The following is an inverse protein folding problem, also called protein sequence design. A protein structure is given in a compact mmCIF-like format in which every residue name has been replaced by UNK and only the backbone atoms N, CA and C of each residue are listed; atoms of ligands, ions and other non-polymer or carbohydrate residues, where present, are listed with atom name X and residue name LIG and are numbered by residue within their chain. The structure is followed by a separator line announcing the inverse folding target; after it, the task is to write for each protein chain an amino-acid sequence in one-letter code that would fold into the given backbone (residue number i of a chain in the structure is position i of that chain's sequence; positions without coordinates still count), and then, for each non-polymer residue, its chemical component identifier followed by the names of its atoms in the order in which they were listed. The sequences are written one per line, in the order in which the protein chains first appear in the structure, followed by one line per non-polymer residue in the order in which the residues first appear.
data_IF_604592767976
#
_entry.id   IF_604592767976
#
_cell.length_a   1.000
_cell.length_b   1.000
_cell.length_c   1.000
_cell.angle_alpha   90.00
_cell.angle_beta   90.00
_cell.angle_gamma   90.00
#
_symmetry.space_group_name_H-M   'P 1'
#
loop_
_entity.id
_entity.type
_entity.pdbx_description
1 polymer ?
#
# COMPACT_ATOMS: atom_id res chain seq x y z
N UNK A 1 -19.62 -13.44 9.13
CA UNK A 1 -19.50 -12.31 8.08
C UNK A 1 -18.87 -11.17 8.69
N UNK A 2 -17.23 -10.93 8.23
CA UNK A 2 -16.87 -9.50 8.76
C UNK A 2 -17.83 -8.59 7.56
N UNK A 3 -18.26 -7.85 7.81
CA UNK A 3 -19.56 -7.07 6.98
C UNK A 3 -18.32 -5.99 6.70
N UNK A 4 -18.11 -5.29 5.74
CA UNK A 4 -17.61 -3.93 4.92
C UNK A 4 -18.29 -2.98 6.03
N UNK A 5 -19.37 -2.78 6.77
CA UNK A 5 -19.82 -2.00 7.91
C UNK A 5 -19.17 -2.43 8.99
N UNK A 6 -18.60 -3.15 9.65
CA UNK A 6 -18.07 -3.70 10.60
C UNK A 6 -16.88 -3.65 10.26
N UNK A 7 -16.03 -2.91 8.86
CA UNK A 7 -14.63 -2.40 8.85
C UNK A 7 -14.10 -1.47 9.30
N UNK A 8 -15.09 -0.52 9.13
CA UNK A 8 -14.77 0.91 10.03
C UNK A 8 -14.76 0.94 11.58
N UNK A 9 -13.61 0.89 11.73
CA UNK A 9 -13.20 1.24 13.60
C UNK A 9 -12.75 2.42 13.48
N UNK A 10 -13.33 3.26 14.70
CA UNK A 10 -13.10 4.62 14.42
C UNK A 10 -12.29 5.37 13.72
N UNK A 11 -12.77 6.55 13.07
CA UNK A 11 -13.05 7.46 12.28
C UNK A 11 -11.82 8.64 12.67
N UNK A 12 -11.36 8.55 13.96
CA UNK A 12 -10.51 9.60 14.91
C UNK A 12 -8.83 8.82 14.89
N UNK A 13 -8.52 7.95 14.42
CA UNK A 13 -7.23 7.43 14.75
C UNK A 13 -6.84 7.12 13.54
N UNK A 14 -5.69 8.13 13.19
CA UNK A 14 -4.90 8.11 11.60
C UNK A 14 -4.06 6.57 12.24
N UNK A 15 -4.28 5.57 11.25
CA UNK A 15 -3.05 4.46 11.54
C UNK A 15 -3.17 3.91 10.42
N UNK A 16 -1.44 3.69 9.72
CA UNK A 16 -1.17 2.67 8.79
C UNK A 16 -1.62 2.28 7.97
N UNK A 17 -2.73 2.68 7.40
CA UNK A 17 -3.92 1.94 6.15
C UNK A 17 -4.00 3.21 5.51
N UNK A 18 -3.99 3.20 4.29
CA UNK A 18 -4.67 4.48 3.38
C UNK A 18 -6.28 4.92 4.28
N UNK A 19 -5.72 5.87 4.71
CA UNK A 19 -6.69 6.75 5.72
C UNK A 19 -7.86 7.26 4.54
N UNK A 20 -9.06 7.29 4.58
CA UNK A 20 -9.73 7.98 4.09
C UNK A 20 -10.08 9.79 4.84
N UNK A 21 -10.15 10.21 3.45
CA UNK A 21 -10.27 12.10 4.15
C UNK A 21 -10.69 12.20 5.27
N UNK A 22 -12.27 11.32 5.95
CA UNK A 22 -12.48 11.41 7.06
C UNK A 22 -11.66 10.64 8.47
N UNK A 23 -10.46 10.02 8.02
CA UNK A 23 -9.98 8.97 8.98
C UNK A 23 -10.55 7.90 8.87
N UNK A 24 -10.90 7.11 8.14
CA UNK A 24 -11.42 5.60 8.20
C UNK A 24 -10.75 4.84 8.31
N UNK A 25 -11.01 3.92 8.69
CA UNK A 25 -9.92 2.69 8.59
C UNK A 25 -10.15 1.22 7.98
N UNK A 26 -9.86 0.90 7.29
CA UNK A 26 -10.32 -0.76 6.41
C UNK A 26 -9.54 -1.71 7.35
N UNK A 27 -10.74 -2.54 7.83
CA UNK A 27 -10.31 -3.81 8.68
C UNK A 27 -10.52 -3.87 10.30
N UNK A 28 -10.34 -4.42 10.78
CA UNK A 28 -10.01 -4.63 12.25
C UNK A 28 -8.78 -4.05 12.85
N UNK A 29 -8.36 -2.92 13.49
CA UNK A 29 -7.47 -2.65 13.99
C UNK A 29 -7.30 -3.38 15.40
N UNK A 30 -6.06 -3.65 16.24
CA UNK A 30 -5.38 -4.09 17.33
C UNK A 30 -4.95 -3.37 18.20
N UNK A 31 -5.58 -2.98 18.89
CA UNK A 31 -5.08 -2.09 20.25
C UNK A 31 -4.01 -2.90 21.21
N UNK A 32 -4.05 -3.85 21.80
CA UNK A 32 -3.43 -4.90 22.46
C UNK A 32 -2.74 -5.99 21.54
N UNK A 33 -1.57 -6.50 22.04
CA UNK A 33 -0.76 -7.66 21.65
C UNK A 33 -1.92 -8.53 21.25
N UNK A 34 -2.20 -9.69 20.86
CA UNK A 34 -2.94 -10.72 20.40
C UNK A 34 -2.44 -11.92 19.50
N UNK A 35 -2.64 -12.93 19.54
CA UNK A 35 -2.23 -14.06 18.98
C UNK A 35 -2.96 -14.10 17.68
N UNK A 36 -2.50 -14.92 16.59
CA UNK A 36 -2.90 -14.89 15.19
C UNK A 36 -4.21 -15.45 15.33
N UNK A 37 -4.55 -16.36 16.14
CA UNK A 37 -5.79 -16.30 16.12
C UNK A 37 -7.20 -16.06 16.58
N UNK A 38 -6.27 -15.54 17.55
CA UNK A 38 -7.40 -13.85 18.46
C UNK A 38 -7.67 -12.94 17.17
N UNK A 39 -6.33 -12.73 16.54
CA UNK A 39 -6.57 -11.81 15.52
C UNK A 39 -7.86 -11.92 14.28
N UNK A 40 -7.15 -13.46 13.90
CA UNK A 40 -8.27 -13.70 12.89
C UNK A 40 -9.38 -13.31 13.42
N UNK A 41 -10.21 -14.56 14.80
CA UNK A 41 -11.28 -14.45 15.15
C UNK A 41 -12.18 -12.82 14.83
N UNK A 42 -11.19 -12.32 16.07
CA UNK A 42 -11.37 -10.47 16.00
C UNK A 42 -12.14 -9.85 14.70
N UNK A 43 -10.93 -10.28 13.39
CA UNK A 43 -11.14 -9.52 12.49
C UNK A 43 -12.19 -10.17 11.71
N UNK A 44 -13.01 -11.44 11.71
CA UNK A 44 -14.05 -12.37 11.08
C UNK A 44 -13.22 -13.05 9.74
N UNK A 45 -11.93 -13.54 9.84
CA UNK A 45 -11.37 -13.75 8.98
C UNK A 45 -10.90 -15.47 9.59
N UNK A 46 -11.32 -16.02 10.45
CA UNK A 46 -11.09 -17.23 11.17
C UNK A 46 -12.08 -18.42 10.20
N UNK A 47 -13.12 -18.23 9.58
CA UNK A 47 -13.31 -19.17 8.18
C UNK A 47 -12.69 -19.43 7.12
N UNK A 48 -12.94 -20.65 6.77
CA UNK A 48 -12.05 -21.90 6.06
C UNK A 48 -12.85 -21.78 4.81
N UNK A 49 -12.46 -21.33 3.18
CA UNK A 49 -12.80 -21.79 1.97
C UNK A 49 -12.53 -23.22 1.68
N UNK A 50 -14.01 -23.55 1.20
CA UNK A 50 -13.80 -24.91 0.75
C UNK A 50 -14.34 -24.54 -0.36
N UNK A 51 -13.87 -25.98 -1.31
CA UNK A 51 -14.34 -26.01 -2.68
C UNK A 51 -15.25 -28.19 -2.99
N UNK A 52 -15.60 -27.48 -4.28
CA UNK A 52 -16.54 -28.85 -4.71
C UNK A 52 -16.72 -28.47 -6.29
N UNK A 53 -16.81 -30.04 -6.86
CA UNK A 53 -16.57 -30.18 -8.05
C UNK A 53 -18.01 -29.05 -8.74
N UNK A 54 -17.47 -28.21 -9.82
CA UNK A 54 -18.52 -27.50 -10.61
C UNK A 54 -19.47 -28.19 -11.06
N UNK A 55 -21.09 -28.11 -11.22
CA UNK A 55 -22.34 -28.94 -11.64
C UNK A 55 -21.90 -29.02 -12.82
N UNK A 56 -21.43 -28.71 -13.88
CA UNK A 56 -21.49 -28.36 -15.31
C UNK A 56 -20.32 -28.29 -15.91
N UNK A 57 -19.22 -27.78 -15.12
CA UNK A 57 -17.96 -27.61 -16.05
C UNK A 57 -16.82 -28.71 -16.00
N UNK A 58 -16.44 -29.62 -16.28
CA UNK A 58 -15.41 -30.40 -16.47
C UNK A 58 -13.81 -29.66 -16.07
N UNK A 59 -13.56 -30.16 -15.12
CA UNK A 59 -12.74 -29.62 -14.76
C UNK A 59 -12.09 -28.16 -14.26
N UNK A 60 -13.46 -27.98 -13.76
CA UNK A 60 -13.53 -26.79 -12.47
C UNK A 60 -14.26 -27.19 -11.13
N UNK A 61 -14.12 -26.11 -9.95
CA UNK A 61 -14.25 -26.02 -8.97
C UNK A 61 -14.99 -24.67 -8.62
N UNK A 62 -16.70 -25.47 -7.81
CA UNK A 62 -16.74 -23.69 -6.88
C UNK A 62 -16.51 -24.02 -5.63
N UNK A 63 -16.02 -22.51 -5.30
CA UNK A 63 -15.30 -22.36 -3.94
C UNK A 63 -16.48 -21.56 -3.08
N UNK A 64 -16.40 -21.61 -2.17
CA UNK A 64 -17.59 -21.11 -1.24
C UNK A 64 -16.86 -21.14 0.19
N UNK A 65 -17.79 -19.91 1.35
CA UNK A 65 -18.04 -20.12 2.58
C UNK A 65 -18.60 -21.31 3.26
N UNK A 66 -18.93 -22.26 4.03
CA UNK A 66 -19.87 -22.56 4.91
C UNK A 66 -20.21 -21.79 6.26
N UNK A 67 -21.23 -21.31 6.80
CA UNK A 67 -21.62 -21.42 7.92
C UNK A 67 -22.10 -22.04 8.67
N UNK A 68 -22.02 -21.62 9.91
CA UNK A 68 -22.25 -22.98 11.47
C UNK A 68 -23.55 -23.63 10.40
N UNK A 69 -24.97 -22.47 10.16
CA UNK A 69 -25.95 -23.02 9.64
C UNK A 69 -26.18 -23.96 8.53
N UNK A 70 -25.08 -24.64 8.46
CA UNK A 70 -24.52 -25.13 7.09
C UNK A 70 -24.84 -24.32 5.27
N UNK A 71 -24.98 -22.80 5.59
CA UNK A 71 -25.33 -22.42 4.40
C UNK A 71 -24.18 -22.15 3.59
N UNK A 72 -24.04 -22.07 2.30
CA UNK A 72 -22.76 -21.87 1.37
C UNK A 72 -23.07 -20.35 0.79
N UNK A 73 -22.34 -19.63 0.55
CA UNK A 73 -22.09 -18.66 0.26
C UNK A 73 -20.74 -18.66 -1.09
N UNK A 74 -21.42 -19.00 -2.27
CA UNK A 74 -20.17 -18.98 -3.62
C UNK A 74 -19.86 -18.44 -4.26
N UNK A 75 -18.46 -17.85 -4.16
CA UNK A 75 -18.12 -16.63 -4.57
C UNK A 75 -17.10 -16.51 -6.11
N UNK A 76 -16.58 -18.05 -6.28
CA UNK A 76 -16.07 -17.98 -7.31
C UNK A 76 -16.19 -19.77 -7.75
N UNK A 77 -15.94 -19.59 -9.57
CA UNK A 77 -15.89 -20.88 -9.95
C UNK A 77 -14.55 -20.75 -11.24
N UNK A 78 -13.33 -21.94 -10.85
CA UNK A 78 -12.15 -21.34 -11.53
C UNK A 78 -11.83 -23.04 -11.98
N UNK A 79 -10.65 -23.24 -12.75
CA UNK A 79 -9.88 -24.53 -12.81
C UNK A 79 -9.47 -25.41 -11.57
N UNK A 80 -9.46 -26.75 -11.31
CA UNK A 80 -8.72 -27.31 -10.56
C UNK A 80 -7.88 -27.18 -9.79
N UNK A 81 -6.49 -26.46 -11.41
CA UNK A 81 -5.45 -26.41 -10.62
C UNK A 81 -4.93 -25.44 -9.76
N UNK A 82 -6.16 -24.51 -9.26
CA UNK A 82 -6.39 -23.49 -8.53
C UNK A 82 -5.83 -23.83 -7.23
N UNK A 83 -5.05 -23.18 -6.37
CA UNK A 83 -5.21 -23.77 -4.93
C UNK A 83 -4.96 -22.65 -3.61
N UNK A 84 -6.74 -22.70 -3.06
CA UNK A 84 -6.88 -21.47 -1.99
C UNK A 84 -5.37 -21.88 -1.30
N UNK A 85 -5.51 -20.37 -0.76
CA UNK A 85 -4.43 -19.98 0.50
C UNK A 85 -5.56 -19.42 1.42
N UNK A 86 -5.51 -20.39 2.45
CA UNK A 86 -6.17 -19.89 3.67
C UNK A 86 -5.84 -18.54 4.44
N UNK A 87 -6.74 -18.25 4.78
CA UNK A 87 -7.12 -16.84 5.93
C UNK A 87 -5.54 -17.06 6.76
N UNK A 88 -5.75 -18.04 7.20
CA UNK A 88 -3.99 -18.94 8.52
C UNK A 88 -3.44 -18.87 7.99
N UNK A 89 -3.15 -19.23 6.59
CA UNK A 89 -1.82 -19.14 5.44
C UNK A 89 -1.06 -18.00 5.63
N UNK A 90 -1.95 -17.33 4.92
CA UNK A 90 -1.56 -15.82 5.11
C UNK A 90 -0.90 -15.05 6.26
N UNK A 91 -1.72 -15.45 7.14
CA UNK A 91 -1.08 -15.25 8.73
C UNK A 91 0.18 -15.68 9.16
N UNK A 92 0.40 -17.26 9.14
CA UNK A 92 1.48 -17.94 9.45
C UNK A 92 2.79 -17.22 8.63
N UNK A 93 2.71 -16.93 7.14
CA UNK A 93 3.45 -16.36 6.60
C UNK A 93 4.25 -15.02 6.78
N UNK A 94 2.80 -14.49 7.29
CA UNK A 94 3.40 -13.22 7.88
C UNK A 94 4.49 -12.84 9.51
N UNK A 95 3.92 -14.31 9.91
CA UNK A 95 4.55 -14.50 11.39
C UNK A 95 5.79 -15.60 11.09
N UNK A 96 6.26 -15.91 9.70
CA UNK A 96 7.34 -16.54 9.83
C UNK A 96 8.02 -15.47 9.24
N UNK A 97 7.88 -14.60 8.49
CA UNK A 97 8.37 -12.97 8.11
C UNK A 97 8.75 -11.97 9.65
N UNK A 98 8.43 -12.38 10.73
CA UNK A 98 8.35 -11.51 11.56
C UNK A 98 9.50 -12.32 12.36
N UNK A 99 9.55 -13.49 12.73
CA UNK A 99 10.47 -14.11 13.30
C UNK A 99 11.54 -13.91 14.28
N UNK A 100 12.46 -12.88 13.29
CA UNK A 100 13.49 -11.84 13.77
C UNK A 100 13.67 -10.33 14.38
N UNK A 101 12.00 -9.92 14.07
CA UNK A 101 11.51 -8.98 15.19
C UNK A 101 10.54 -9.11 16.45
N UNK A 102 10.99 -8.90 17.67
CA UNK A 102 10.68 -9.21 18.78
C UNK A 102 9.55 -8.29 18.86
N UNK A 103 9.38 -7.54 18.76
CA UNK A 103 8.65 -5.68 18.68
C UNK A 103 7.36 -6.20 17.77
N UNK A 104 7.41 -7.37 16.55
CA UNK A 104 6.42 -7.73 15.97
C UNK A 104 5.06 -8.18 16.51
N UNK A 105 4.04 -7.36 16.32
CA UNK A 105 2.57 -7.17 16.75
C UNK A 105 1.85 -7.27 15.78
N UNK A 106 0.40 -7.96 15.80
CA UNK A 106 -0.77 -7.74 14.83
C UNK A 106 -0.74 -6.62 15.24
N UNK A 107 -1.76 -5.89 13.91
CA UNK A 107 -1.72 -4.28 13.85
C UNK A 107 -3.20 -3.85 13.35
N UNK A 108 -3.40 -4.89 12.44
CA UNK A 108 -4.60 -4.57 11.40
C UNK A 108 -5.23 -5.91 10.68
N UNK A 109 -6.30 -6.38 10.45
CA UNK A 109 -6.37 -7.64 9.16
C UNK A 109 -8.05 -7.01 9.29
N UNK A 110 -8.45 -7.26 7.94
CA UNK A 110 -9.67 -7.54 7.19
C UNK A 110 -9.91 -8.07 5.50
N UNK A 111 -11.39 -7.87 5.43
CA UNK A 111 -11.55 -8.14 4.08
C UNK A 111 -12.40 -7.15 3.09
N UNK A 112 -12.26 -7.13 1.75
CA UNK A 112 -12.89 -6.91 1.19
C UNK A 112 -13.37 -7.67 -0.27
N UNK A 113 -14.41 -6.62 -0.94
CA UNK A 113 -14.96 -7.58 -2.00
C UNK A 113 -16.21 -8.85 -1.72
N UNK A 114 -16.94 -8.50 -0.04
CA UNK A 114 -17.74 -9.22 -0.10
C UNK A 114 -16.57 -10.56 0.12
N UNK A 115 -15.54 -10.38 0.98
CA UNK A 115 -15.15 -11.33 1.92
C UNK A 115 -14.12 -12.49 1.13
N UNK A 116 -14.21 -11.78 -0.33
CA UNK A 116 -13.25 -12.50 -1.27
C UNK A 116 -11.45 -12.21 -1.32
N UNK A 117 -11.31 -11.07 -0.57
CA UNK A 117 -10.12 -10.82 -0.53
C UNK A 117 -9.63 -10.07 0.29
N UNK A 118 -8.22 -10.64 1.57
CA UNK A 118 -7.73 -10.72 2.62
C UNK A 118 -6.52 -9.54 2.29
N UNK A 119 -6.67 -8.73 3.65
CA UNK A 119 -5.28 -8.14 3.95
C UNK A 119 -5.27 -8.00 5.34
N UNK A 120 -3.81 -8.49 5.99
CA UNK A 120 -3.12 -8.55 7.36
C UNK A 120 -1.68 -7.77 7.42
N UNK A 121 -1.73 -7.05 8.15
CA UNK A 121 -0.65 -5.95 8.97
C UNK A 121 -0.39 -6.37 10.18
N UNK A 122 1.23 -6.45 10.32
CA UNK A 122 2.25 -6.73 11.24
C UNK A 122 2.96 -5.16 11.24
N UNK A 123 2.47 -4.82 13.00
CA UNK A 123 3.81 -4.00 13.11
C UNK A 123 4.79 -4.12 13.32
N UNK A 124 6.06 -3.63 13.18
CA UNK A 124 7.46 -3.88 13.57
C UNK A 124 8.00 -2.58 13.65
N UNK A 125 8.11 -2.24 15.18
CA UNK A 125 9.03 -0.88 15.76
C UNK A 125 10.38 -0.78 15.46
N UNK A 126 11.09 -1.96 15.30
CA UNK A 126 12.55 -2.01 15.76
C UNK A 126 13.12 -1.18 14.08
N UNK A 127 12.04 -1.48 13.15
CA UNK A 127 12.22 -1.41 11.56
C UNK A 127 11.88 0.52 11.58
N UNK A 128 11.64 1.13 12.61
CA UNK A 128 11.00 2.65 12.25
C UNK A 128 12.21 3.31 11.80
N UNK A 129 12.15 4.49 10.63
CA UNK A 129 12.91 4.93 10.36
C UNK A 129 12.83 6.02 11.38
N UNK A 130 13.49 7.38 11.88
CA UNK A 130 12.91 8.77 12.43
C UNK A 130 14.53 9.69 11.76
N UNK A 131 13.55 10.48 10.52
CA UNK A 131 14.60 12.03 10.26
C UNK A 131 13.74 12.64 11.02
N UNK A 132 15.20 13.09 12.11
CA UNK A 132 15.40 14.06 13.09
C UNK A 132 16.38 14.78 13.04
N UNK A 133 17.00 15.62 11.50
CA UNK A 133 17.90 16.03 11.65
C UNK A 133 18.46 17.46 12.50
N UNK A 134 16.80 18.01 12.88
CA UNK A 134 16.30 19.50 13.03
C UNK A 134 15.51 19.21 14.38
N UNK A 135 14.99 18.15 15.21
CA UNK A 135 13.91 17.91 15.78
C UNK A 135 12.81 18.00 15.21
N UNK A 136 12.43 17.77 13.96
CA UNK A 136 10.99 17.63 13.26
C UNK A 136 10.96 16.60 13.63
N UNK A 137 11.12 15.34 13.92
CA UNK A 137 11.01 14.08 14.72
C UNK A 137 9.88 12.99 13.70
N UNK A 138 10.66 13.30 12.37
CA UNK A 138 9.49 12.61 11.08
C UNK A 138 9.73 11.17 11.33
N UNK A 139 8.54 10.45 11.73
CA UNK A 139 8.51 9.11 12.06
C UNK A 139 8.34 8.53 10.66
N UNK A 140 8.51 7.25 9.91
CA UNK A 140 7.93 6.45 9.16
C UNK A 140 7.75 5.16 9.59
N UNK A 141 6.47 4.48 10.07
CA UNK A 141 6.80 3.54 10.45
C UNK A 141 6.78 2.27 9.23
N UNK A 142 7.14 1.12 9.95
CA UNK A 142 7.18 -0.21 9.03
C UNK A 142 5.80 -0.97 9.51
N UNK A 143 5.86 -2.26 8.46
CA UNK A 143 4.93 -3.23 8.61
C UNK A 143 4.60 -4.29 8.21
N UNK A 144 4.91 -5.13 8.18
CA UNK A 144 4.94 -6.29 7.24
C UNK A 144 3.46 -6.46 6.74
N UNK A 145 3.26 -7.00 5.39
CA UNK A 145 1.90 -6.81 4.95
C UNK A 145 1.67 -7.90 4.33
N UNK A 146 0.85 -9.00 4.35
CA UNK A 146 0.35 -9.86 3.83
C UNK A 146 -1.06 -9.50 3.00
N UNK A 147 -1.15 -10.04 1.44
CA UNK A 147 -2.62 -9.93 0.85
C UNK A 147 -3.09 -10.96 0.03
N UNK A 148 -4.54 -11.27 -0.23
CA UNK A 148 -5.33 -12.78 -0.82
C UNK A 148 -5.76 -12.21 -1.70
N UNK A 149 -6.37 -13.13 -2.64
CA UNK A 149 -7.73 -13.27 -2.57
C UNK A 149 -8.48 -14.58 -3.07
N UNK A 150 -9.59 -15.11 -2.51
CA UNK A 150 -10.55 -16.66 -3.16
C UNK A 150 -11.24 -16.69 -4.17
N UNK A 151 -11.01 -15.78 -4.34
CA UNK A 151 -11.31 -16.18 -6.01
C UNK A 151 -10.82 -15.61 -7.44
N UNK A 152 -9.98 -15.27 -6.89
CA UNK A 152 -8.66 -15.57 -8.24
C UNK A 152 -8.32 -14.05 -8.42
N UNK A 153 -9.12 -13.20 -8.17
CA UNK A 153 -8.61 -11.55 -8.62
C UNK A 153 -6.86 -11.16 -8.43
N UNK A 154 -6.31 -11.54 -7.57
CA UNK A 154 -5.39 -11.22 -7.00
C UNK A 154 -4.63 -12.22 -6.40
N UNK A 155 -2.96 -12.41 -6.92
CA UNK A 155 -2.35 -12.96 -6.28
C UNK A 155 -1.73 -12.79 -4.84
N UNK A 156 -1.00 -13.83 -4.35
CA UNK A 156 -0.73 -13.85 -2.33
C UNK A 156 0.15 -12.21 -3.12
N UNK A 157 0.20 -11.65 -2.32
CA UNK A 157 1.36 -10.67 -1.88
C UNK A 157 1.65 -10.72 -0.38
N UNK A 158 2.99 -10.77 -0.03
CA UNK A 158 3.54 -10.22 0.94
C UNK A 158 4.43 -9.23 0.80
N UNK A 159 5.04 -9.07 1.66
CA UNK A 159 6.04 -7.40 1.52
C UNK A 159 6.01 -6.64 2.89
N UNK A 160 6.83 -5.79 2.82
CA UNK A 160 6.81 -4.30 3.71
C UNK A 160 5.86 -3.39 3.19
N UNK A 161 5.42 -2.72 4.08
CA UNK A 161 4.64 -1.33 4.00
C UNK A 161 5.60 -0.21 5.12
N UNK A 162 5.97 1.04 4.08
CA UNK A 162 6.14 2.46 4.96
C UNK A 162 5.23 3.49 4.79
N UNK A 163 5.46 3.58 6.15
CA UNK A 163 4.04 4.82 5.91
C UNK A 163 4.65 6.27 6.95
N UNK A 164 4.13 7.09 6.91
CA UNK A 164 5.12 8.15 7.08
C UNK A 164 3.71 8.74 8.22
N UNK A 165 4.21 8.57 9.49
CA UNK A 165 2.99 9.44 10.24
C UNK A 165 2.51 10.37 10.72
N UNK A 166 2.90 11.57 9.89
CA UNK A 166 2.40 12.68 9.83
C UNK A 166 1.07 13.28 8.97
N UNK A 167 1.34 12.10 7.82
CA UNK A 167 0.85 12.39 6.51
C UNK A 167 -0.16 10.84 6.08
N UNK A 168 0.25 10.04 6.90
CA UNK A 168 0.15 8.98 6.11
C UNK A 168 0.27 8.50 4.58
N UNK A 169 1.84 9.05 4.41
CA UNK A 169 2.08 8.95 2.71
C UNK A 169 3.19 7.97 3.15
N UNK A 170 2.56 6.38 2.14
CA UNK A 170 3.05 5.21 1.42
C UNK A 170 4.00 5.91 1.03
N UNK A 171 5.94 5.32 1.19
CA UNK A 171 6.60 5.34 0.93
C UNK A 171 6.78 4.13 0.19
N UNK A 172 7.60 4.69 -1.45
CA UNK A 172 7.76 2.99 -2.03
C UNK A 172 9.17 3.34 -2.08
N UNK A 173 8.88 1.22 -1.99
CA UNK A 173 9.91 0.68 -1.77
C UNK A 173 11.14 0.98 -2.72
N UNK A 174 12.20 1.17 -2.28
CA UNK A 174 14.08 1.50 -3.12
C UNK A 174 13.95 0.63 -4.08
N UNK A 175 13.44 -0.73 -3.87
CA UNK A 175 14.04 -2.24 -4.74
C UNK A 175 12.28 -2.55 -5.09
N UNK A 176 11.85 -2.20 -6.35
CA UNK A 176 10.60 -2.52 -7.28
C UNK A 176 9.78 -3.52 -7.15
N UNK A 177 11.60 -5.04 -7.04
CA UNK A 177 10.60 -6.39 -7.18
C UNK A 177 11.20 -6.90 -5.73
N UNK A 178 12.08 -6.69 -4.89
CA UNK A 178 12.57 -7.39 -4.02
C UNK A 178 12.19 -7.35 -2.44
N UNK A 179 11.79 -6.27 -2.52
CA UNK A 179 10.58 -6.38 -0.94
C UNK A 179 9.36 -6.98 -1.03
N UNK A 180 8.69 -7.52 -2.22
CA UNK A 180 7.09 -7.85 -2.72
C UNK A 180 7.17 -9.78 -2.98
N UNK A 181 6.96 -10.54 -1.87
CA UNK A 181 6.69 -11.39 -2.51
C UNK A 181 5.61 -11.88 -3.34
N UNK A 182 5.61 -11.73 -4.78
CA UNK A 182 4.49 -12.16 -5.33
C UNK A 182 3.92 -13.52 -5.83
N UNK A 183 3.55 -14.05 -5.55
CA UNK A 183 2.72 -15.57 -5.70
C UNK A 183 1.54 -16.34 -6.29
N UNK A 184 1.94 -16.89 -7.65
CA UNK A 184 0.06 -17.05 -8.26
C UNK A 184 -0.08 -18.57 -7.59
N UNK A 185 -1.90 -18.46 -7.11
CA UNK A 185 -2.28 -19.69 -6.86
C UNK A 185 -2.15 -21.47 -7.39
N UNK A 186 -0.94 -21.84 -7.23
CA UNK A 186 -0.47 -22.83 -8.30
C UNK A 186 -0.18 -23.65 -6.31
N UNK A 187 0.02 -25.01 -6.85
CA UNK A 187 0.15 -26.30 -5.87
C UNK A 187 1.51 -26.16 -5.30
N UNK A 188 2.69 -25.27 -5.86
CA UNK A 188 3.54 -25.05 -5.27
C UNK A 188 3.58 -23.76 -4.48
N UNK A 189 2.90 -23.26 -4.42
CA UNK A 189 2.72 -21.81 -3.56
C UNK A 189 3.11 -21.59 -2.95
N UNK A 190 3.44 -22.78 -1.85
CA UNK A 190 3.61 -23.04 -0.21
C UNK A 190 5.23 -22.91 -0.24
N UNK A 191 5.59 -23.71 -0.88
CA UNK A 191 7.42 -24.13 -1.20
C UNK A 191 8.11 -22.97 -1.52
N UNK A 192 7.13 -22.24 -2.73
CA UNK A 192 7.69 -20.86 -3.87
C UNK A 192 7.84 -19.83 -2.33
N UNK A 193 6.93 -19.76 -1.14
CA UNK A 193 6.64 -18.70 -0.53
C UNK A 193 7.81 -19.21 0.70
N UNK A 194 7.91 -20.12 1.23
CA UNK A 194 9.09 -20.69 1.98
C UNK A 194 10.58 -20.25 1.63
N UNK A 195 10.80 -20.40 -0.05
CA UNK A 195 12.20 -20.16 -0.41
C UNK A 195 12.61 -18.74 -0.04
N UNK A 196 11.12 -17.94 -0.33
CA UNK A 196 11.43 -16.44 -0.57
C UNK A 196 11.44 -15.60 0.86
N UNK A 197 10.78 -16.41 1.88
CA UNK A 197 10.79 -15.68 3.23
C UNK A 197 12.38 -15.56 3.91
N UNK A 198 13.51 -16.48 3.21
CA UNK A 198 14.47 -15.96 3.36
C UNK A 198 15.51 -14.48 2.54
N UNK A 199 14.20 -13.56 2.49
CA UNK A 199 14.29 -12.32 1.83
C UNK A 199 14.30 -11.60 2.70
N UNK A 200 14.62 -11.89 4.65
CA UNK A 200 14.54 -11.07 5.43
C UNK A 200 16.11 -9.82 5.36
N UNK A 201 16.60 -10.82 5.96
CA UNK A 201 18.08 -10.25 5.44
C UNK A 201 18.37 -9.13 4.13
N UNK A 202 17.45 -9.33 3.76
CA UNK A 202 17.24 -8.36 2.19
C UNK A 202 16.35 -6.61 2.91
N UNK A 203 15.63 -6.82 3.67
CA UNK A 203 14.64 -5.89 4.38
C UNK A 203 15.88 -4.89 5.25
N UNK A 204 16.15 -5.79 5.87
CA UNK A 204 17.55 -4.47 6.53
C UNK A 204 18.65 -4.10 5.81
N UNK A 205 18.66 -4.33 4.64
CA UNK A 205 19.85 -3.99 3.96
C UNK A 205 19.05 -2.46 3.30
N UNK A 206 18.17 -2.97 2.67
CA UNK A 206 17.15 -2.04 2.18
C UNK A 206 16.74 -0.83 3.17
N UNK A 207 16.56 -1.13 3.97
CA UNK A 207 16.23 0.08 5.23
C UNK A 207 17.52 0.81 5.33
N UNK A 208 18.68 0.57 5.62
CA UNK A 208 20.08 1.13 5.74
C UNK A 208 19.76 2.11 4.28
N UNK A 209 19.85 1.30 3.19
CA UNK A 209 19.36 2.16 1.57
C UNK A 209 18.77 3.47 2.17
N UNK A 210 17.00 3.07 2.19
CA UNK A 210 16.28 3.66 2.34
C UNK A 210 16.94 4.74 3.22
N UNK A 211 17.10 4.90 4.34
CA UNK A 211 17.61 6.01 5.61
C UNK A 211 18.90 6.20 4.95
N UNK A 212 19.57 6.18 4.20
CA UNK A 212 20.70 6.60 3.60
C UNK A 212 20.35 7.51 2.34
N UNK A 213 19.35 7.53 1.53
CA UNK A 213 18.55 7.92 0.66
C UNK A 213 17.72 8.97 1.44
N UNK A 214 17.01 8.83 2.45
CA UNK A 214 15.90 9.90 3.05
C UNK A 214 16.81 11.05 3.83
N UNK A 215 18.06 10.59 4.65
CA UNK A 215 18.87 11.33 4.82
C UNK A 215 19.29 12.29 4.01
N UNK A 216 20.19 11.76 3.15
CA UNK A 216 20.11 12.67 2.23
C UNK A 216 19.55 13.65 1.32
N UNK A 217 17.97 13.12 0.97
CA UNK A 217 17.06 14.05 0.52
C UNK A 217 16.70 15.47 1.83
N UNK A 218 16.83 14.65 2.87
CA UNK A 218 16.97 15.43 4.03
C UNK A 218 17.70 16.90 4.32
N UNK A 219 19.01 16.50 3.45
CA UNK A 219 19.83 17.67 3.73
C UNK A 219 20.48 18.11 2.58
N UNK A 220 19.60 17.71 1.33
CA UNK A 220 19.54 18.37 0.30
C UNK A 220 18.63 19.92 -0.39
N UNK A 221 19.33 20.98 -0.04
CA UNK A 221 18.42 22.25 -0.06
C UNK A 221 17.56 21.87 -1.48
N UNK A 222 16.30 22.56 -1.17
CA UNK A 222 15.21 22.49 -2.73
C UNK A 222 13.92 23.82 -1.90
N UNK A 223 13.57 23.71 -3.32
CA UNK A 223 12.55 24.92 -3.36
C UNK A 223 11.32 24.34 -4.00
N UNK A 224 9.90 25.49 -3.99
CA UNK A 224 8.78 25.06 -4.85
C UNK A 224 9.38 24.47 -6.43
N UNK A 225 9.97 25.07 -6.64
CA UNK A 225 10.59 25.42 -8.23
C UNK A 225 10.87 23.52 -8.81
N UNK A 226 11.55 22.77 -7.71
CA UNK A 226 12.07 22.02 -8.00
C UNK A 226 11.03 20.34 -7.93
N UNK A 227 9.80 21.30 -6.95
CA UNK A 227 8.38 20.22 -6.91
C UNK A 227 7.72 20.51 -8.11
N UNK A 228 7.78 21.71 -9.08
CA UNK A 228 7.32 21.81 -10.33
C UNK A 228 7.78 21.51 -11.33
N UNK A 229 9.23 21.17 -11.71
CA UNK A 229 10.05 20.95 -12.26
C UNK A 229 9.56 19.11 -12.79
N UNK A 230 9.94 18.57 -11.34
CA UNK A 230 9.68 16.95 -11.22
C UNK A 230 8.79 16.70 -11.92
N UNK A 231 7.20 17.42 -11.33
CA UNK A 231 5.89 17.43 -11.87
C UNK A 231 5.67 17.06 -13.18
N UNK A 232 6.32 18.42 -13.66
CA UNK A 232 5.95 18.52 -15.22
C UNK A 232 6.73 17.49 -15.97
N UNK A 233 7.54 16.88 -15.06
CA UNK A 233 8.92 15.95 -16.21
C UNK A 233 7.94 14.48 -16.10
N UNK A 234 7.56 14.14 -14.95
CA UNK A 234 6.72 12.68 -14.91
C UNK A 234 5.35 12.82 -15.25
N UNK A 235 4.51 13.95 -15.37
CA UNK A 235 3.57 14.16 -15.99
C UNK A 235 3.13 15.55 -16.23
N UNK A 236 3.54 15.28 -17.73
CA UNK A 236 4.20 16.68 -18.97
C UNK A 236 1.90 16.78 -19.14
N UNK A 237 1.85 18.08 -19.63
CA UNK A 237 0.56 18.55 -20.09
C UNK A 237 -0.09 17.93 -20.96
N UNK A 238 -1.19 17.51 -21.21
CA UNK A 238 -1.86 16.65 -22.04
C UNK A 238 -2.20 17.55 -23.38
N UNK A 239 -1.78 16.93 -24.36
CA UNK A 239 -1.83 17.95 -26.20
C UNK A 239 -3.12 17.92 -26.06
N UNK A 240 -3.59 19.23 -26.57
CA UNK A 240 -4.88 19.04 -27.28
C UNK A 240 -4.73 18.27 -28.45
N UNK A 241 -6.35 17.68 -28.54
CA UNK A 241 -6.57 16.90 -29.64
C UNK A 241 -7.25 17.43 -30.29
N UNK A 242 -7.95 17.89 -32.00
CA UNK A 242 -8.78 18.46 -32.48
C UNK A 242 -9.24 17.35 -33.49
N UNK A 243 -10.58 17.04 -33.54
CA UNK A 243 -11.54 16.68 -34.27
C UNK A 243 -12.12 17.42 -35.48
N UNK A 244 -12.23 17.67 -37.04
CA UNK A 244 -12.08 18.08 -37.79
C UNK A 244 -12.30 19.20 -37.58
N UNK A 245 -11.35 20.10 -37.16
CA UNK A 245 -10.57 21.74 -36.44
C UNK A 245 -11.23 21.95 -35.55
N UNK A 246 -11.94 21.11 -34.70
CA UNK A 246 -12.49 21.64 -33.39
C UNK A 246 -12.01 20.87 -32.32
N UNK A 247 -11.76 21.76 -30.80
CA UNK A 247 -10.86 21.14 -29.59
C UNK A 247 -11.85 19.95 -29.28
N UNK A 248 -11.53 18.92 -28.91
CA UNK A 248 -12.11 17.97 -28.47
C UNK A 248 -12.56 18.02 -27.07
N UNK A 249 -13.82 17.84 -26.65
CA UNK A 249 -14.17 18.05 -24.84
C UNK A 249 -13.18 17.02 -23.98
N UNK A 250 -12.75 15.94 -24.38
CA UNK A 250 -12.30 14.83 -23.57
C UNK A 250 -10.34 15.99 -23.81
N UNK A 251 -10.09 16.47 -24.38
CA UNK A 251 -8.49 16.94 -24.24
C UNK A 251 -8.47 18.00 -23.59
N UNK A 252 -9.87 19.02 -23.42
CA UNK A 252 -9.68 19.93 -23.14
C UNK A 252 -10.08 19.34 -21.11
N UNK A 253 -10.62 18.57 -20.84
CA UNK A 253 -11.27 18.06 -19.72
C UNK A 253 -9.54 17.18 -19.16
N UNK A 254 -8.92 16.70 -20.03
CA UNK A 254 -7.81 16.40 -19.31
C UNK A 254 -6.48 17.51 -19.08
N UNK A 255 -6.65 18.48 -19.79
CA UNK A 255 -5.63 19.67 -19.39
C UNK A 255 -6.05 20.61 -18.27
N UNK A 256 -7.71 20.80 -18.47
CA UNK A 256 -8.16 21.56 -16.85
C UNK A 256 -7.93 20.50 -15.43
N UNK A 257 -7.75 19.24 -16.39
CA UNK A 257 -7.46 18.16 -14.37
C UNK A 257 -5.69 18.51 -14.47
N UNK A 258 -5.07 18.32 -15.35
CA UNK A 258 -3.71 18.65 -15.01
C UNK A 258 -3.42 20.29 -14.16
N UNK A 259 -3.66 20.94 -15.09
CA UNK A 259 -3.68 22.52 -14.20
C UNK A 259 -4.41 22.28 -12.86
N UNK A 260 -5.38 21.86 -12.66
CA UNK A 260 -5.69 21.74 -11.35
C UNK A 260 -4.95 20.88 -10.39
N UNK A 261 -4.65 20.14 -10.90
CA UNK A 261 -2.97 19.24 -10.04
C UNK A 261 -2.06 20.16 -9.51
N UNK A 262 -1.60 20.78 -10.88
CA UNK A 262 -0.17 21.96 -10.99
C UNK A 262 -0.22 22.48 -9.77
N UNK A 263 -1.57 23.46 -9.71
CA UNK A 263 -2.41 24.34 -8.48
C UNK A 263 -2.34 23.62 -7.50
N UNK A 264 -2.57 22.60 -7.30
CA UNK A 264 -2.54 22.04 -6.07
C UNK A 264 -1.60 21.80 -5.30
N UNK A 265 -0.37 21.17 -6.16
CA UNK A 265 0.69 21.08 -5.98
C UNK A 265 1.57 22.51 -4.49
N UNK A 266 0.88 23.32 -4.73
CA UNK A 266 1.27 24.59 -4.24
C UNK A 266 1.05 24.51 -2.64
N UNK A 267 0.06 24.39 -2.36
CA UNK A 267 -1.07 23.79 -1.36
C UNK A 267 -0.87 23.34 -0.67
N UNK A 268 0.15 21.60 -1.23
CA UNK A 268 0.30 20.86 -1.19
C UNK A 268 1.76 20.80 0.01
N UNK A 269 2.45 21.90 -0.68
CA UNK A 269 4.31 22.36 -0.14
C UNK A 269 3.78 23.14 0.63
N UNK A 270 2.41 23.89 0.76
CA UNK A 270 2.20 25.14 1.96
C UNK A 270 1.72 24.48 3.56
N UNK A 271 1.63 23.56 3.34
CA UNK A 271 0.51 22.39 4.10
C UNK A 271 -0.81 23.30 4.47
N UNK A 272 -1.41 23.63 3.26
CA UNK A 272 -2.32 24.59 3.19
C UNK A 272 -3.81 23.29 2.58
N UNK A 273 -3.48 22.35 2.80
CA UNK A 273 -4.61 21.81 2.27
C UNK A 273 -5.16 20.96 4.05
N UNK A 274 -6.51 21.64 3.49
CA UNK A 274 -7.53 20.80 4.76
C UNK A 274 -7.49 19.24 5.38
N UNK A 275 -5.98 18.36 4.93
CA UNK A 275 -5.41 16.94 5.65
C UNK A 275 -5.18 16.94 6.51
N UNK A 276 -4.30 17.85 6.70
CA UNK A 276 -3.68 18.17 8.34
C UNK A 276 -2.40 19.03 7.90
N UNK A 277 -1.47 19.41 8.24
CA UNK A 277 -0.55 20.69 8.30
C UNK A 277 0.95 19.83 8.47
N UNK A 278 0.86 18.75 7.24
CA UNK A 278 1.92 17.51 6.44
C UNK A 278 2.96 18.04 6.64
N UNK A 279 3.26 19.12 5.94
CA UNK A 279 4.61 19.58 5.14
C UNK A 279 4.84 20.85 5.93
N UNK A 280 4.22 21.12 7.07
CA UNK A 280 4.35 22.55 7.82
C UNK A 280 5.90 22.43 8.76
N UNK A 281 5.90 21.17 9.11
CA UNK A 281 6.92 20.83 10.01
C UNK A 281 8.64 20.35 9.65
N UNK A 282 8.19 20.27 8.01
CA UNK A 282 9.53 20.05 6.80
C UNK A 282 10.34 21.18 6.65
N UNK A 283 11.24 21.32 6.62
CA UNK A 283 12.00 22.49 6.06
C UNK A 283 12.51 21.86 4.77
N UNK A 284 12.30 23.44 3.98
CA UNK A 284 12.45 23.13 2.40
C UNK A 284 14.15 22.36 1.67
N UNK A 285 13.58 21.48 1.77
CA UNK A 285 14.68 20.29 1.32
C UNK A 285 14.02 19.43 -0.02
N UNK A 286 14.77 18.31 -0.37
CA UNK A 286 14.58 17.55 -1.13
C UNK A 286 13.31 16.28 -0.59
N UNK A 287 13.59 16.01 0.86
CA UNK A 287 12.34 15.21 1.42
C UNK A 287 11.28 15.71 1.73
N UNK A 288 11.11 16.89 1.32
CA UNK A 288 10.02 17.64 1.29
C UNK A 288 9.50 17.67 -0.23
N UNK A 289 10.30 17.78 -0.66
CA UNK A 289 9.93 18.05 -2.65
C UNK A 289 9.04 16.33 -2.72
N UNK A 290 9.51 15.18 -2.26
CA UNK A 290 9.35 13.54 -2.66
C UNK A 290 7.63 13.61 -1.88
N UNK A 291 8.04 14.46 -0.51
CA UNK A 291 6.48 14.20 0.39
C UNK A 291 5.22 14.71 -0.60
N UNK A 292 5.67 16.00 -0.90
CA UNK A 292 4.31 16.54 -1.65
C UNK A 292 4.25 16.15 -2.50
N UNK A 293 4.63 14.98 -3.53
CA UNK A 293 4.03 14.58 -4.96
C UNK A 293 3.82 13.24 -4.30
N UNK A 294 4.50 12.64 -3.33
CA UNK A 294 3.23 11.52 -3.12
C UNK A 294 2.78 12.01 -2.52
N UNK A 295 2.14 12.67 -1.59
CA UNK A 295 0.70 13.23 -0.99
C UNK A 295 -0.36 13.73 -2.21
N UNK A 296 0.47 14.22 -3.18
CA UNK A 296 -0.24 14.90 -4.25
C UNK A 296 -1.29 13.51 -5.13
N UNK A 297 -0.18 12.51 -5.57
CA UNK A 297 -0.63 11.06 -5.98
C UNK A 297 -1.40 10.57 -4.89
N UNK A 298 -1.35 10.22 -3.67
CA UNK A 298 -2.16 9.74 -3.09
C UNK A 298 -3.68 9.85 -2.44
N UNK A 299 -3.52 10.96 -2.30
CA UNK A 299 -4.94 12.64 -1.27
C UNK A 299 -5.38 12.60 -2.78
N UNK A 300 -4.95 13.02 -4.00
CA UNK A 300 -5.91 13.80 -5.12
C UNK A 300 -5.93 12.69 -6.31
N UNK A 301 -5.81 11.81 -5.98
CA UNK A 301 -5.68 10.97 -7.54
C UNK A 301 -6.72 10.07 -7.97
N UNK A 302 -8.11 10.61 -7.41
CA UNK A 302 -9.33 9.38 -7.58
C UNK A 302 -10.20 9.90 -7.92
N UNK A 303 -11.33 10.03 -8.14
CA UNK A 303 -12.88 10.17 -7.92
C UNK A 303 -13.44 8.33 -7.45
N UNK A 304 -13.89 8.71 -6.27
CA UNK A 304 -14.17 7.20 -5.60
C UNK A 304 -14.71 7.45 -4.49
N UNK A 305 -15.29 6.46 -3.94
CA UNK A 305 -15.87 6.58 -2.10
C UNK A 305 -14.51 6.17 -1.65
N UNK A 306 -14.63 6.47 -0.14
CA UNK A 306 -12.99 5.85 0.43
C UNK A 306 -13.01 4.46 0.30
N UNK A 307 -13.57 3.54 0.55
CA UNK A 307 -13.62 2.35 0.16
C UNK A 307 -13.14 1.76 -0.94
N UNK A 308 -13.34 2.35 -1.76
CA UNK A 308 -12.75 2.19 -3.37
C UNK A 308 -11.50 2.67 -3.19
N UNK A 309 -11.32 3.94 -2.29
CA UNK A 309 -9.68 3.97 -2.67
C UNK A 309 -8.89 3.72 -2.10
N UNK A 310 -9.13 3.02 -0.50
CA UNK A 310 -8.47 2.21 0.38
C UNK A 310 -8.52 0.67 -0.45
N UNK A 311 -9.52 0.34 -0.80
CA UNK A 311 -9.31 -1.33 -1.45
C UNK A 311 -8.33 -0.95 -2.94
N UNK A 312 -8.42 0.49 -4.22
CA UNK A 312 -6.86 0.54 -4.62
C UNK A 312 -5.84 0.48 -4.02
N UNK A 313 -5.39 1.21 -2.97
CA UNK A 313 -4.36 1.05 -2.37
C UNK A 313 -3.72 -0.22 -1.95
N UNK A 314 -4.29 -1.13 -1.85
CA UNK A 314 -4.18 -2.26 -1.37
C UNK A 314 -3.83 -3.10 -2.05
N UNK A 315 -4.97 -3.07 -2.99
CA UNK A 315 -4.76 -4.17 -4.28
C UNK A 315 -4.45 -4.11 -5.66
N UNK A 316 -4.12 -2.01 -5.50
CA UNK A 316 -3.89 -2.05 -6.72
C UNK A 316 -2.14 -1.32 -6.83
N UNK A 317 -1.58 -1.92 -8.06
CA UNK A 317 0.15 -2.01 -8.08
C UNK A 317 0.31 -0.68 -8.79
N UNK A 318 -0.41 0.23 -9.28
CA UNK A 318 -0.64 1.55 -10.09
C UNK A 318 -0.20 3.02 -9.26
N UNK A 319 -0.37 2.90 -8.10
CA UNK A 319 -0.40 3.79 -7.18
C UNK A 319 0.94 3.52 -6.32
N UNK A 320 1.23 2.16 -6.52
CA UNK A 320 2.76 2.16 -5.65
C UNK A 320 3.94 2.14 -6.98
N UNK A 321 3.57 2.12 -7.61
CA UNK A 321 4.63 2.33 -9.41
C UNK A 321 4.54 3.79 -9.58
N UNK A 322 3.57 4.55 -9.43
CA UNK A 322 3.52 6.37 -9.17
C UNK A 322 4.22 6.57 -8.26
N UNK A 323 4.30 6.44 -6.85
CA UNK A 323 5.27 6.63 -5.73
C UNK A 323 6.37 6.14 -6.34
N UNK A 324 6.89 5.19 -6.87
CA UNK A 324 8.27 4.83 -7.52
C UNK A 324 8.82 5.72 -8.58
N UNK A 325 7.76 6.23 -9.46
CA UNK A 325 7.94 7.30 -10.37
C UNK A 325 8.14 8.03 -9.27
N UNK A 326 7.71 8.99 -8.68
CA UNK A 326 7.88 9.96 -7.74
C UNK A 326 9.29 9.87 -7.17
N UNK A 327 9.74 8.84 -6.56
CA UNK A 327 10.74 8.57 -5.75
C UNK A 327 12.09 8.92 -6.93
N UNK A 328 12.06 7.76 -8.14
CA UNK A 328 13.10 8.15 -9.36
C UNK A 328 13.49 9.24 -9.76
N UNK A 329 12.20 10.11 -9.73
CA UNK A 329 11.92 11.73 -10.36
C UNK A 329 12.48 12.55 -9.68
N UNK A 330 12.31 12.10 -8.16
CA UNK A 330 13.45 13.21 -7.34
C UNK A 330 14.34 12.75 -7.09
N UNK A 331 15.12 11.70 -7.03
CA UNK A 331 16.38 11.42 -7.23
C UNK A 331 16.91 11.66 -8.10
N UNK A 332 16.58 11.50 -9.47
CA UNK A 332 17.33 11.66 -10.75
C UNK A 332 17.42 13.62 -10.75
N UNK A 333 16.46 14.37 -10.10
CA UNK A 333 16.20 15.70 -10.61
C UNK A 333 17.79 16.18 -9.31
N UNK A 334 18.04 15.57 -8.25
CA UNK A 334 18.86 16.00 -7.24
C UNK A 334 20.27 15.17 -7.48
N UNK A 335 20.34 14.60 -8.79
CA UNK A 335 21.42 13.59 -9.20
C UNK A 335 22.09 12.48 -8.24
N UNK A 336 20.81 11.87 -7.16
CA UNK A 336 21.64 11.08 -6.16
C UNK A 336 21.35 9.73 -7.18
N UNK A 337 22.06 8.89 -6.67
CA UNK A 337 22.30 7.38 -7.01
C UNK A 337 21.75 6.12 -5.55
N UNK A 338 20.94 5.43 -5.99
CA UNK A 338 20.25 4.70 -4.41
C UNK A 338 21.64 3.96 -5.05
N UNK A 339 22.66 3.57 -5.44
CA UNK A 339 23.53 2.78 -5.33
C UNK A 339 24.29 3.15 -4.58
N UNK A 340 24.56 4.46 -4.41
CA UNK A 340 25.51 4.98 -3.28
C UNK A 340 25.43 4.70 -1.88
N UNK A 341 24.04 4.02 -1.56
CA UNK A 341 23.61 3.93 -0.35
C UNK A 341 23.31 2.62 0.00
N UNK A 342 23.55 2.11 -0.91
CA UNK A 342 23.46 0.41 -1.11
C UNK A 342 24.40 -0.05 0.23
N UNK A 343 24.27 -0.71 1.18
CA UNK A 343 25.26 -1.60 2.57
C UNK A 343 25.45 -2.75 1.73
N UNK A 344 26.50 -3.20 1.20
CA UNK A 344 27.14 -4.60 0.94
C UNK A 344 27.41 -5.13 2.24
#
# INVERSE_FOLDING_TARGET
MANLENALVDQNERVGLPISENGGFLGTKFNEKVSTEQALKLSGLDYIVKSEPHSTIENYRDFYFEHENGKKDYFHSTNKSYKVIQNLDVANFIEDMSKDFPSAEWYSMGSVHNDTSVFMQMRVKELDLILDPNGANDITEFYLMGRSSHNGRYSLLLGMLMNRLFCSNQLPSLSSNENLITKKHTDRVFDNVHKSINVFSMAQNNLKTISGVANKLYSTKADFGDVQKIFDTLTPMPELKFDKGIETPRSKGSITQWENKRDLLHDVWQGKTNRGKTMDNLENNGWKVLQTLVELGDKFGGKGDVNARMTSELFNNDRQQKRQDWLNGTLNHFELDVKDYVVV
#
